data_IF_841868630055
#
_entry.id   IF_841868630055
#
_cell.length_a   1.000
_cell.length_b   1.000
_cell.length_c   1.000
_cell.angle_alpha   90.00
_cell.angle_beta   90.00
_cell.angle_gamma   90.00
#
_symmetry.space_group_name_H-M   'P 1'
#
loop_
_entity.id
_entity.type
_entity.pdbx_description
1 polymer ?
#
# COMPACT_ATOMS: atom_id res chain seq x y z
N UNK A 1 3.36 21.21 -1.97
CA UNK A 1 1.95 20.34 -0.56
C UNK A 1 1.38 19.45 -1.84
N UNK A 2 1.57 18.16 -1.79
CA UNK A 2 1.20 17.05 -3.00
C UNK A 2 -0.47 17.36 -2.22
N UNK A 3 -1.19 17.42 -3.23
CA UNK A 3 -2.46 17.05 -3.37
C UNK A 3 -3.27 15.63 -2.57
N UNK A 4 -3.51 16.48 -1.17
CA UNK A 4 -4.24 15.15 -0.26
C UNK A 4 -5.51 14.36 -0.99
N UNK A 5 -5.55 13.40 -0.84
CA UNK A 5 -6.45 12.36 -1.61
C UNK A 5 -7.88 12.66 -1.46
N UNK A 6 -8.82 12.52 -1.97
CA UNK A 6 -10.13 13.60 -2.01
C UNK A 6 -10.67 12.76 -0.59
N UNK A 7 -10.43 11.47 -0.77
CA UNK A 7 -11.02 10.36 0.43
C UNK A 7 -9.77 10.73 1.55
N UNK A 8 -9.36 11.83 2.10
CA UNK A 8 -8.38 11.55 3.32
C UNK A 8 -9.65 12.17 4.39
N UNK A 9 -10.63 12.99 4.21
CA UNK A 9 -11.75 13.28 4.62
C UNK A 9 -12.99 12.48 5.20
N UNK A 10 -12.79 11.09 5.08
CA UNK A 10 -13.53 10.24 5.71
C UNK A 10 -12.88 9.15 6.51
N UNK A 11 -11.12 9.96 6.61
CA UNK A 11 -10.40 8.23 7.68
C UNK A 11 -10.97 8.65 8.80
N UNK A 12 -11.86 9.57 9.47
CA UNK A 12 -12.45 9.26 11.03
C UNK A 12 -13.41 8.44 10.95
N UNK A 13 -14.64 8.92 9.73
CA UNK A 13 -15.36 8.21 9.81
C UNK A 13 -15.12 6.40 9.02
N UNK A 14 -14.33 6.42 8.47
CA UNK A 14 -13.48 4.64 8.02
C UNK A 14 -12.61 4.03 9.21
N UNK A 15 -12.20 4.71 10.26
CA UNK A 15 -11.62 4.02 11.48
C UNK A 15 -12.10 2.78 11.68
N UNK A 16 -13.54 2.50 12.26
CA UNK A 16 -13.88 1.72 13.14
C UNK A 16 -13.47 0.35 12.04
N UNK A 17 -14.37 0.54 10.68
CA UNK A 17 -13.98 -0.41 9.66
C UNK A 17 -12.51 -0.88 9.55
N UNK A 18 -11.65 -0.22 9.40
CA UNK A 18 -10.14 -0.10 9.23
C UNK A 18 -9.28 -1.16 10.27
N UNK A 19 -9.77 -0.66 11.16
CA UNK A 19 -9.84 -1.57 12.25
C UNK A 19 -10.22 -3.11 12.62
N UNK A 20 -11.13 -2.78 12.27
CA UNK A 20 -12.35 -4.29 12.50
C UNK A 20 -11.62 -5.24 10.78
N UNK A 21 -11.07 -4.62 10.14
CA UNK A 21 -10.51 -5.08 8.60
C UNK A 21 -9.24 -5.86 9.29
N UNK A 22 -8.41 -4.57 9.79
CA UNK A 22 -6.67 -5.52 10.07
C UNK A 22 -6.88 -6.34 11.24
N UNK A 23 -7.63 -6.07 12.38
CA UNK A 23 -7.69 -7.68 13.25
C UNK A 23 -8.53 -8.59 12.72
N UNK A 24 -8.99 -8.68 11.45
CA UNK A 24 -9.72 -10.09 11.05
C UNK A 24 -8.53 -10.58 9.73
N UNK A 25 -7.57 -9.80 9.69
CA UNK A 25 -6.36 -9.67 8.46
C UNK A 25 -4.79 -10.69 9.51
N UNK A 26 -5.46 -10.32 11.10
CA UNK A 26 -4.28 -10.50 12.23
C UNK A 26 -4.72 -12.29 12.49
N UNK A 27 -6.35 -12.29 12.73
CA UNK A 27 -7.11 -13.21 12.48
C UNK A 27 -6.59 -14.74 11.31
N UNK A 28 -6.41 -13.94 10.50
CA UNK A 28 -6.08 -15.04 9.20
C UNK A 28 -4.29 -15.18 9.13
N UNK A 29 -3.01 -14.90 9.87
CA UNK A 29 -1.84 -15.09 10.31
C UNK A 29 -1.53 -14.22 9.66
N UNK A 30 -2.15 -12.59 9.45
CA UNK A 30 -1.32 -11.86 8.26
C UNK A 30 -0.75 -10.04 8.97
N UNK A 31 -0.62 -10.85 10.56
CA UNK A 31 -0.35 -10.18 11.55
C UNK A 31 0.83 -8.52 11.54
N UNK A 32 1.02 -8.22 10.33
CA UNK A 32 2.25 -7.28 9.82
C UNK A 32 1.38 -6.23 9.26
N UNK A 33 0.21 -6.33 8.99
CA UNK A 33 -0.62 -4.91 8.53
C UNK A 33 -1.57 -4.16 9.68
N UNK A 34 -1.18 -3.28 9.25
CA UNK A 34 -1.72 -2.40 9.99
C UNK A 34 -2.52 -1.07 9.66
N UNK A 35 -3.26 -0.48 10.46
CA UNK A 35 -4.20 0.54 9.67
C UNK A 35 -3.64 1.35 9.08
N UNK A 36 -2.71 2.43 9.41
CA UNK A 36 -2.07 2.80 8.57
C UNK A 36 -1.81 2.59 7.05
N UNK A 37 -0.88 1.37 7.16
CA UNK A 37 -0.61 0.95 5.72
C UNK A 37 -1.54 0.01 5.06
N UNK A 38 -3.24 -0.38 5.55
CA UNK A 38 -3.89 -0.33 4.81
C UNK A 38 -4.58 0.71 4.33
N UNK A 39 -4.75 1.90 4.55
CA UNK A 39 -5.21 3.17 4.48
C UNK A 39 -4.38 3.67 3.13
N UNK A 40 -2.54 3.59 3.44
CA UNK A 40 -2.18 3.59 2.18
C UNK A 40 -2.39 2.57 0.73
N UNK A 41 -2.59 1.48 0.86
CA UNK A 41 -2.80 0.57 -0.15
C UNK A 41 -4.12 1.41 -0.85
N UNK A 42 -5.33 0.86 0.19
CA UNK A 42 -6.47 1.95 -0.15
C UNK A 42 -6.26 3.13 -1.11
N UNK A 43 -5.64 4.20 -0.81
CA UNK A 43 -5.39 5.65 -1.51
C UNK A 43 -4.40 5.35 -2.72
N UNK A 44 -3.68 4.58 -2.80
CA UNK A 44 -2.46 4.44 -3.96
C UNK A 44 -3.09 3.39 -4.84
N UNK A 45 -3.66 1.89 -4.24
CA UNK A 45 -3.64 1.10 -5.33
C UNK A 45 -5.24 0.88 -5.58
N UNK A 46 -6.41 0.56 -4.37
CA UNK A 46 -7.66 0.54 -4.45
C UNK A 46 -8.58 1.69 -5.45
N UNK A 47 -8.44 3.16 -4.97
CA UNK A 47 -8.67 4.26 -5.05
C UNK A 47 -8.00 5.14 -6.17
N UNK A 48 -7.35 4.59 -6.52
CA UNK A 48 -6.04 5.86 -7.19
C UNK A 48 -6.73 6.41 -8.43
N UNK A 49 -8.03 6.16 -8.40
CA UNK A 49 -9.05 7.51 -9.79
C UNK A 49 -10.49 7.37 -8.39
N UNK A 50 -10.17 8.36 -7.90
CA UNK A 50 -11.65 8.68 -7.01
C UNK A 50 -12.48 9.24 -7.49
N UNK A 51 -14.21 8.85 -7.23
CA UNK A 51 -15.05 9.40 -7.93
C UNK A 51 -15.34 11.10 -7.00
N UNK A 52 -15.93 11.81 -7.65
CA UNK A 52 -16.19 12.86 -7.66
C UNK A 52 -17.52 13.44 -6.91
N UNK A 53 -18.32 11.73 -6.54
CA UNK A 53 -19.31 11.94 -5.68
C UNK A 53 -19.55 10.25 -5.36
N UNK A 54 -18.60 9.88 -4.15
CA UNK A 54 -18.36 8.48 -3.78
C UNK A 54 -19.32 8.62 -2.44
N UNK A 55 -20.01 7.64 -2.37
CA UNK A 55 -20.47 7.30 -0.86
C UNK A 55 -20.04 6.27 -0.08
N UNK A 56 -19.92 6.99 1.17
CA UNK A 56 -19.50 6.14 2.32
C UNK A 56 -19.60 4.64 2.31
N UNK A 57 -20.76 4.32 2.23
CA UNK A 57 -21.35 2.62 1.82
C UNK A 57 -20.00 2.19 0.94
N UNK A 58 -19.77 2.77 0.03
CA UNK A 58 -19.06 2.14 -0.98
C UNK A 58 -17.61 2.11 -0.61
N UNK A 59 -17.29 3.08 -0.24
CA UNK A 59 -15.77 2.84 0.55
C UNK A 59 -16.13 2.16 1.57
N UNK A 60 -16.91 1.73 2.41
CA UNK A 60 -17.09 0.76 3.78
C UNK A 60 -16.39 -0.75 2.61
N UNK A 61 -17.83 -0.56 1.85
CA UNK A 61 -17.69 -2.19 1.14
C UNK A 61 -16.46 -1.86 0.59
N UNK A 62 -15.52 -1.54 -0.21
CA UNK A 62 -14.30 -1.73 -0.69
C UNK A 62 -13.30 -2.06 0.44
N UNK A 63 -13.24 -1.51 1.51
CA UNK A 63 -12.28 -2.09 3.06
C UNK A 63 -13.06 -3.71 2.89
N UNK A 64 -14.29 -3.89 3.19
CA UNK A 64 -14.47 -4.63 3.73
C UNK A 64 -14.47 -6.14 2.60
N UNK A 65 -14.78 -5.67 1.59
CA UNK A 65 -14.18 -7.11 0.41
C UNK A 65 -12.44 -6.75 0.13
N UNK A 66 -12.00 -5.94 0.64
CA UNK A 66 -9.99 -6.36 0.83
C UNK A 66 -9.78 -7.37 0.96
N UNK A 67 -8.62 -8.17 0.50
CA UNK A 67 -8.32 -9.80 0.76
C UNK A 67 -7.06 -9.19 0.87
N UNK A 68 -6.38 -10.19 2.27
CA UNK A 68 -4.86 -10.02 2.79
C UNK A 68 -3.98 -10.38 1.31
N UNK A 69 -4.36 -11.22 0.61
CA UNK A 69 -3.58 -11.47 -0.95
C UNK A 69 -3.31 -10.28 -2.00
N UNK A 70 -4.27 -9.58 -1.94
CA UNK A 70 -4.28 -8.29 -2.52
C UNK A 70 -3.47 -6.62 -2.31
N UNK A 71 -3.47 -6.97 -0.84
CA UNK A 71 -2.72 -6.11 0.05
C UNK A 71 -1.26 -6.60 -0.30
N UNK A 72 -0.88 -7.94 0.20
CA UNK A 72 0.41 -8.44 0.13
C UNK A 72 1.41 -8.00 -1.43
N UNK A 73 0.08 -8.20 -2.23
CA UNK A 73 0.78 -8.33 -3.49
C UNK A 73 1.54 -7.01 -3.93
N UNK A 74 0.37 -6.00 -3.16
CA UNK A 74 0.74 -4.48 -3.33
C UNK A 74 1.93 -3.97 -2.84
N UNK A 75 2.06 -4.54 -1.46
CA UNK A 75 3.24 -4.08 -0.66
C UNK A 75 4.83 -4.99 -1.06
N UNK A 76 4.88 -6.32 -2.02
CA UNK A 76 5.34 -6.43 -2.38
C UNK A 76 6.64 -5.61 -3.28
N UNK A 77 5.41 -5.50 -4.37
CA UNK A 77 5.94 -4.55 -5.58
C UNK A 77 5.95 -2.74 -5.00
N UNK A 78 5.43 -2.44 -3.86
CA UNK A 78 5.88 -1.33 -3.09
C UNK A 78 7.70 -1.21 -3.00
N UNK A 79 8.16 -2.80 -2.03
CA UNK A 79 9.57 -2.92 -1.61
C UNK A 79 10.18 -2.64 -2.81
N UNK A 80 9.99 -3.09 -3.79
CA UNK A 80 10.79 -3.34 -5.11
C UNK A 80 10.77 -1.95 -5.78
N UNK A 81 9.86 -1.04 -5.56
CA UNK A 81 10.11 0.36 -5.59
C UNK A 81 10.63 1.14 -5.15
N UNK A 82 10.88 0.77 -3.73
CA UNK A 82 11.53 2.31 -2.67
C UNK A 82 12.96 2.65 -3.08
N UNK A 83 13.39 3.35 -3.64
CA UNK A 83 14.66 4.10 -3.89
C UNK A 83 15.67 3.76 -3.25
N UNK A 84 15.30 3.36 -1.67
CA UNK A 84 16.15 2.84 -0.92
C UNK A 84 16.94 1.27 -1.01
N UNK A 85 16.20 0.43 -1.76
CA UNK A 85 16.76 -0.66 -1.70
C UNK A 85 18.40 -0.29 -3.34
N UNK A 86 18.07 0.58 -3.77
CA UNK A 86 19.44 1.07 -4.55
C UNK A 86 20.09 1.87 -4.27
N UNK A 87 20.05 2.62 -3.23
CA UNK A 87 20.90 3.25 -2.14
C UNK A 87 21.67 2.46 -1.40
N UNK A 88 21.16 1.54 -0.94
CA UNK A 88 21.76 0.06 -0.38
C UNK A 88 22.27 -0.81 -1.28
N UNK A 89 22.09 -0.67 -2.24
CA UNK A 89 23.22 -1.56 -3.45
C UNK A 89 23.75 -0.19 -3.70
N UNK A 90 25.05 -0.17 -3.28
CA UNK A 90 26.00 0.92 -3.54
C UNK A 90 26.42 0.92 -5.00
N UNK A 91 25.99 2.43 -5.30
CA UNK A 91 26.45 2.06 -7.54
C UNK A 91 27.45 1.85 -7.88
N UNK A 92 28.59 1.63 -7.18
CA UNK A 92 30.02 0.56 -7.16
C UNK A 92 29.50 -0.39 -7.42
N UNK A 93 29.41 -1.14 -6.55
CA UNK A 93 28.64 -2.59 -6.21
C UNK A 93 27.77 -2.76 -7.89
N UNK A 94 26.80 -2.04 -8.17
CA UNK A 94 25.81 -2.31 -9.37
C UNK A 94 27.21 -1.93 -10.40
N UNK A 95 27.82 -1.19 -10.71
CA UNK A 95 29.10 -0.59 -11.63
C UNK A 95 29.84 -1.31 -11.95
N UNK A 96 30.30 -2.67 -10.96
CA UNK A 96 31.15 -4.14 -11.10
C UNK A 96 29.81 -5.01 -11.47
N UNK A 97 29.05 -5.28 -11.20
CA UNK A 97 28.19 -6.65 -11.85
C UNK A 97 28.07 -6.07 -13.36
N UNK A 98 27.85 -4.59 -13.51
CA UNK A 98 27.58 -4.58 -15.10
C UNK A 98 29.06 -4.40 -15.85
N UNK A 99 29.95 -4.28 -15.17
CA UNK A 99 31.20 -4.76 -15.67
C UNK A 99 31.47 -5.76 -16.96
N UNK A 100 31.65 -5.50 -18.95
CA UNK A 100 31.56 -6.68 -19.11
C UNK A 100 32.67 -7.24 -18.90
N UNK A 101 32.81 -8.78 -18.99
CA UNK A 101 33.71 -9.75 -18.78
C UNK A 101 34.97 -9.14 -19.48
N UNK A 102 36.21 -9.18 -19.50
CA UNK A 102 37.39 -8.50 -20.50
C UNK A 102 37.55 -10.01 -20.46
N UNK A 103 37.47 -10.17 -22.19
CA UNK A 103 38.13 -11.30 -22.78
C UNK A 103 39.48 -12.08 -22.08
#
# INVERSE_FOLDING_TARGET
MGDKHPYEVYYQQLLPVLKSKVEEFRLLNYGTIDVPSLWQYLIQKKWKKPEQEVHIYKLVADIVSTKAIDYMNFATVEAYRSPNWLEEVNREGLQELFRPRKP
#
